data_IF_342471542180
#
_entry.id   IF_342471542180
#
_cell.length_a   1.000
_cell.length_b   1.000
_cell.length_c   1.000
_cell.angle_alpha   90.00
_cell.angle_beta   90.00
_cell.angle_gamma   90.00
#
_symmetry.space_group_name_H-M   'P 1'
#
loop_
_entity.id
_entity.type
_entity.pdbx_description
1 polymer ?
#
# COMPACT_ATOMS: atom_id res chain seq x y z
N UNK A 1 -8.09 19.24 -0.66
CA UNK A 1 -9.27 18.14 -1.40
C UNK A 1 -10.52 19.09 -2.13
N UNK A 2 -9.63 18.90 -3.58
CA UNK A 2 -10.94 19.38 -4.35
C UNK A 2 -12.28 18.67 -4.13
N UNK A 3 -13.53 19.18 -3.39
CA UNK A 3 -14.60 18.86 -3.42
C UNK A 3 -15.11 18.23 -4.65
N UNK A 4 -15.37 16.54 -4.67
CA UNK A 4 -16.62 16.59 -6.25
C UNK A 4 -17.49 16.95 -5.90
N UNK A 5 -18.00 17.55 -6.80
CA UNK A 5 -19.44 18.09 -7.07
C UNK A 5 -20.47 16.84 -7.02
N UNK A 6 -21.46 17.05 -6.51
CA UNK A 6 -22.78 16.42 -6.96
C UNK A 6 -23.61 15.76 -8.25
N UNK A 7 -22.84 16.83 -9.01
CA UNK A 7 -23.01 16.91 -10.60
C UNK A 7 -22.29 15.76 -11.12
N UNK A 8 -20.77 15.82 -10.68
CA UNK A 8 -19.76 14.80 -10.76
C UNK A 8 -20.29 13.42 -11.12
N UNK A 9 -20.66 13.10 -9.57
CA UNK A 9 -21.11 11.78 -9.11
C UNK A 9 -21.95 11.59 -10.01
N UNK A 10 -23.03 12.54 -10.08
CA UNK A 10 -24.69 12.16 -11.33
C UNK A 10 -23.97 11.76 -12.77
N UNK A 11 -23.37 12.77 -13.07
CA UNK A 11 -22.54 12.81 -14.57
C UNK A 11 -21.80 10.88 -15.13
N UNK A 12 -20.96 10.93 -14.21
CA UNK A 12 -20.47 9.74 -13.73
C UNK A 12 -21.67 8.05 -13.70
N UNK A 13 -22.68 8.74 -13.42
CA UNK A 13 -23.62 7.61 -13.00
C UNK A 13 -23.74 6.74 -11.88
N UNK A 14 -23.07 7.67 -10.58
CA UNK A 14 -22.52 6.78 -9.63
C UNK A 14 -24.09 6.27 -8.86
N UNK A 15 -25.06 7.02 -9.24
CA UNK A 15 -25.94 6.80 -8.32
C UNK A 15 -26.81 5.40 -8.98
N UNK A 16 -26.86 4.82 -9.80
CA UNK A 16 -27.22 3.75 -10.69
C UNK A 16 -26.89 2.35 -9.50
N UNK A 17 -27.93 1.44 -9.00
CA UNK A 17 -27.86 0.55 -8.49
C UNK A 17 -28.22 -0.59 -9.31
N UNK A 18 -28.00 -2.00 -8.60
CA UNK A 18 -29.08 -2.96 -9.23
C UNK A 18 -30.42 -3.11 -9.41
N UNK A 19 -31.16 -4.24 -9.99
CA UNK A 19 -32.30 -4.82 -9.79
C UNK A 19 -32.78 -4.47 -8.36
N UNK A 20 -33.88 -4.44 -8.18
CA UNK A 20 -34.21 -4.50 -6.85
C UNK A 20 -34.29 -6.12 -6.57
N UNK A 21 -35.01 -7.00 -7.33
CA UNK A 21 -35.13 -8.60 -7.04
C UNK A 21 -33.45 -8.79 -6.08
N UNK A 22 -32.07 -8.28 -6.75
CA UNK A 22 -30.98 -8.68 -6.15
C UNK A 22 -30.20 -7.84 -5.49
N UNK A 23 -31.07 -6.85 -4.73
CA UNK A 23 -30.40 -5.94 -3.13
C UNK A 23 -30.25 -6.49 -1.97
N UNK A 24 -29.48 -6.22 -1.24
CA UNK A 24 -29.23 -6.44 -0.60
C UNK A 24 -30.22 -5.30 0.86
N UNK A 25 -30.59 -6.36 1.90
CA UNK A 25 -31.63 -5.72 2.69
C UNK A 25 -30.63 -4.43 3.81
N UNK A 26 -29.53 -4.85 3.62
CA UNK A 26 -28.57 -3.98 4.87
C UNK A 26 -27.81 -2.46 4.06
N UNK A 27 -28.53 -2.29 2.57
CA UNK A 27 -28.42 -1.52 1.66
C UNK A 27 -29.00 -0.30 2.17
N UNK A 28 -30.14 -0.28 2.62
CA UNK A 28 -31.43 0.16 2.68
C UNK A 28 -31.35 1.34 2.87
N UNK A 29 -30.48 1.80 4.02
CA UNK A 29 -29.89 3.09 4.77
C UNK A 29 -29.52 4.31 3.51
N UNK A 30 -28.70 3.47 1.98
CA UNK A 30 -27.82 4.28 1.10
C UNK A 30 -29.31 4.29 -0.04
N UNK A 31 -30.47 3.60 -0.44
CA UNK A 31 -31.21 3.62 -1.50
C UNK A 31 -32.02 4.92 -1.09
N UNK A 32 -31.90 5.47 -2.00
CA UNK A 32 -32.89 6.90 -2.51
C UNK A 32 -34.01 6.36 -2.59
N UNK A 33 -33.99 6.34 -3.72
CA UNK A 33 -35.45 5.29 -4.47
C UNK A 33 -35.36 4.14 -5.84
N UNK A 34 -36.64 3.66 -6.05
CA UNK A 34 -36.68 2.83 -6.83
C UNK A 34 -37.09 3.41 -8.03
N UNK A 35 -36.62 3.62 -9.16
CA UNK A 35 -36.82 3.60 -10.64
C UNK A 35 -36.91 2.84 -11.26
N UNK A 36 -38.10 2.12 -12.05
CA UNK A 36 -37.81 1.44 -13.44
C UNK A 36 -37.54 -0.19 -12.81
N UNK A 37 -37.81 -0.48 -11.65
CA UNK A 37 -37.34 -1.59 -11.05
C UNK A 37 -35.98 -1.70 -10.59
N UNK A 38 -34.88 -0.71 -10.50
CA UNK A 38 -33.47 -0.24 -10.44
C UNK A 38 -33.41 0.61 -8.94
N UNK A 39 -32.85 0.13 -8.28
CA UNK A 39 -32.73 1.24 -6.72
C UNK A 39 -31.36 2.37 -7.01
N UNK A 40 -31.96 3.54 -6.84
CA UNK A 40 -30.92 4.57 -7.15
C UNK A 40 -30.16 4.85 -5.12
N UNK A 41 -29.14 5.03 -5.72
CA UNK A 41 -28.50 5.18 -4.62
C UNK A 41 -28.05 6.49 -4.24
N UNK A 42 -28.55 7.17 -2.53
CA UNK A 42 -28.73 8.78 -2.41
C UNK A 42 -26.95 9.30 -2.50
N UNK A 43 -26.94 10.48 -3.76
CA UNK A 43 -25.29 10.78 -3.66
C UNK A 43 -24.95 11.70 -2.13
N UNK A 44 -26.14 11.97 -1.87
CA UNK A 44 -25.41 12.59 -0.15
C UNK A 44 -24.67 11.74 0.43
N UNK A 45 -25.07 10.39 0.36
CA UNK A 45 -24.60 9.57 1.35
C UNK A 45 -22.98 9.10 0.46
N UNK A 46 -23.38 9.07 -0.41
CA UNK A 46 -21.99 8.52 -1.21
C UNK A 46 -21.10 9.57 -1.17
N UNK A 47 -21.11 10.83 -1.07
CA UNK A 47 -20.20 12.22 -1.33
C UNK A 47 -19.77 11.72 0.46
N UNK A 48 -20.70 11.90 1.36
CA UNK A 48 -19.56 12.04 2.44
C UNK A 48 -19.14 10.69 3.04
N UNK A 49 -19.43 9.26 2.35
CA UNK A 49 -18.52 8.14 2.83
C UNK A 49 -17.26 8.11 1.63
N UNK A 50 -17.34 8.93 0.86
CA UNK A 50 -16.32 8.99 -0.19
C UNK A 50 -14.98 9.82 0.57
N UNK A 51 -15.57 10.80 1.18
CA UNK A 51 -14.94 11.74 2.00
C UNK A 51 -14.45 11.05 3.13
N UNK A 52 -15.03 10.32 3.82
CA UNK A 52 -14.39 9.63 5.09
C UNK A 52 -13.32 8.61 4.38
N UNK A 53 -13.75 7.99 3.75
CA UNK A 53 -13.24 6.98 2.92
C UNK A 53 -11.50 7.71 2.67
N UNK A 54 -11.45 8.75 1.69
CA UNK A 54 -10.68 9.42 1.12
C UNK A 54 -9.46 9.80 2.22
N UNK A 55 -9.69 10.35 3.33
CA UNK A 55 -9.64 10.68 4.60
C UNK A 55 -8.77 9.80 5.49
N UNK A 56 -9.20 8.38 5.22
CA UNK A 56 -8.37 6.97 5.82
C UNK A 56 -7.47 6.90 4.99
N UNK A 57 -7.72 6.93 3.42
CA UNK A 57 -6.82 6.61 2.49
C UNK A 57 -5.51 7.32 2.93
N UNK A 58 -6.05 8.60 2.95
CA UNK A 58 -4.74 9.75 2.93
C UNK A 58 -3.96 9.66 4.57
N UNK A 59 -4.35 9.23 5.47
CA UNK A 59 -3.41 8.95 6.61
C UNK A 59 -2.89 7.55 6.44
N UNK A 60 -3.26 6.79 6.08
CA UNK A 60 -2.63 5.50 5.40
C UNK A 60 -1.47 5.26 4.95
N UNK A 61 -1.44 6.45 3.79
CA UNK A 61 -0.63 6.99 2.78
C UNK A 61 0.15 7.93 3.74
N UNK A 62 -0.02 8.49 4.21
CA UNK A 62 1.01 9.54 5.64
C UNK A 62 1.76 8.63 6.20
N UNK A 63 1.35 8.08 6.41
CA UNK A 63 1.94 6.87 7.34
C UNK A 63 2.98 6.24 6.66
N UNK A 64 3.45 6.43 5.55
CA UNK A 64 4.23 5.99 4.43
C UNK A 64 4.01 3.96 4.01
N UNK A 65 2.39 3.37 5.03
CA UNK A 65 2.51 1.86 4.41
C UNK A 65 1.64 2.17 2.70
N UNK A 66 1.62 0.39 2.59
CA UNK A 66 0.84 0.37 1.20
C UNK A 66 -0.17 -0.12 1.41
N UNK A 67 -1.41 0.18 0.48
CA UNK A 67 -2.94 -0.10 -0.09
C UNK A 67 -2.63 -0.79 -0.90
N UNK A 68 -3.40 -2.29 -0.49
CA UNK A 68 -3.60 -3.27 -2.10
C UNK A 68 -5.16 -3.10 -2.33
N UNK A 69 -4.66 -2.80 -3.90
CA UNK A 69 -5.99 -2.45 -4.73
C UNK A 69 -6.50 -3.46 -5.16
N UNK A 70 -7.58 -3.97 -5.37
CA UNK A 70 -8.26 -5.35 -5.68
C UNK A 70 -9.58 -4.77 -6.52
N UNK A 71 -9.83 -5.77 -7.94
CA UNK A 71 -10.95 -5.69 -8.75
C UNK A 71 -10.59 -6.69 -9.64
N UNK A 72 -11.17 -7.55 -9.82
CA UNK A 72 -11.40 -8.25 -10.73
C UNK A 72 -12.32 -8.10 -11.52
N UNK A 73 -13.24 -7.19 -11.72
CA UNK A 73 -14.29 -7.30 -12.61
C UNK A 73 -13.70 -6.26 -13.59
N UNK A 74 -14.39 -7.01 -14.84
CA UNK A 74 -13.67 -6.63 -15.81
C UNK A 74 -13.92 -4.91 -16.87
N UNK A 75 -14.94 -4.36 -16.09
CA UNK A 75 -15.22 -2.90 -16.34
C UNK A 75 -13.69 -2.40 -15.16
N UNK A 76 -13.38 -2.65 -14.17
CA UNK A 76 -12.61 -1.67 -13.16
C UNK A 76 -11.25 -2.46 -13.30
N UNK A 77 -10.94 -3.43 -14.07
CA UNK A 77 -8.91 -3.96 -14.40
C UNK A 77 -8.33 -3.28 -14.54
N UNK A 78 -8.82 -2.20 -15.58
CA UNK A 78 -7.88 -1.55 -16.98
C UNK A 78 -7.72 0.00 -15.78
N UNK A 79 -8.60 0.19 -14.85
CA UNK A 79 -8.82 1.72 -14.27
C UNK A 79 -7.60 1.75 -13.16
N UNK A 80 -8.36 0.05 -12.13
CA UNK A 80 -7.51 0.13 -11.23
C UNK A 80 -6.24 -0.29 -11.70
N UNK A 81 -5.79 -0.90 -12.38
CA UNK A 81 -4.39 -1.14 -12.60
C UNK A 81 -3.00 0.12 -13.22
N UNK A 82 -4.58 1.14 -13.69
CA UNK A 82 -3.65 1.93 -14.15
C UNK A 82 -3.27 3.67 -13.10
N UNK A 83 -4.18 3.73 -12.63
CA UNK A 83 -4.65 4.20 -11.29
C UNK A 83 -3.93 3.63 -10.10
N UNK A 84 -3.26 2.85 -9.80
CA UNK A 84 -2.38 1.86 -8.78
C UNK A 84 -1.36 2.11 -9.10
N UNK A 85 -0.50 2.38 -10.58
CA UNK A 85 0.66 2.23 -10.87
C UNK A 85 1.19 3.72 -11.01
N UNK A 86 0.33 4.11 -11.16
CA UNK A 86 0.85 6.15 -11.38
C UNK A 86 0.89 6.60 -9.71
N UNK A 87 0.45 5.88 -8.49
CA UNK A 87 0.96 6.38 -7.18
C UNK A 87 2.03 5.21 -6.66
N UNK A 88 2.66 3.91 -7.53
CA UNK A 88 3.09 3.06 -6.97
C UNK A 88 2.20 1.71 -5.88
N UNK A 89 1.53 2.02 -6.22
CA UNK A 89 0.79 1.38 -4.79
C UNK A 89 0.30 -0.36 -5.40
N UNK A 90 1.05 -1.45 -4.81
CA UNK A 90 0.49 -3.01 -5.20
C UNK A 90 -1.29 -3.01 -5.38
N UNK A 91 -1.17 -3.91 -6.67
CA UNK A 91 -3.14 -3.79 -6.93
C UNK A 91 -3.36 -5.70 -7.37
N UNK A 92 -4.40 -6.09 -7.59
CA UNK A 92 -4.73 -7.25 -7.33
C UNK A 92 -6.09 -7.39 -8.85
N UNK A 93 -5.98 -7.60 -10.03
CA UNK A 93 -6.93 -7.68 -11.22
C UNK A 93 -6.81 -8.49 -11.93
N UNK A 94 -6.80 -9.71 -11.84
CA UNK A 94 -6.83 -10.76 -12.62
C UNK A 94 -7.46 -11.54 -12.25
N UNK A 95 -7.13 -12.54 -10.59
CA UNK A 95 -7.32 -13.48 -9.76
C UNK A 95 -7.18 -13.00 -8.35
N UNK A 96 -7.86 -12.98 -7.18
CA UNK A 96 -7.86 -12.81 -5.93
C UNK A 96 -6.86 -14.34 -5.79
N UNK A 97 -5.87 -14.83 -5.38
CA UNK A 97 -5.35 -15.75 -4.89
C UNK A 97 -5.59 -16.22 -3.44
N UNK A 98 -6.28 -17.28 -2.85
CA UNK A 98 -7.09 -17.70 -1.90
C UNK A 98 -5.56 -17.86 -1.33
N UNK A 99 -5.63 -17.47 0.06
CA UNK A 99 -4.82 -17.48 1.22
C UNK A 99 -3.75 -15.98 0.72
N UNK A 100 -3.86 -15.07 -0.10
CA UNK A 100 -3.10 -13.72 -0.54
C UNK A 100 -2.87 -13.44 1.17
N UNK A 101 -3.53 -13.07 1.69
CA UNK A 101 -3.18 -12.09 2.90
C UNK A 101 -3.02 -13.33 4.50
N UNK A 102 -3.79 -14.52 4.46
CA UNK A 102 -3.89 -15.44 5.56
C UNK A 102 -2.41 -16.37 5.11
N UNK A 103 -2.10 -16.67 4.68
CA UNK A 103 -1.20 -17.59 3.74
C UNK A 103 -0.07 -16.72 3.44
N UNK A 104 0.00 -15.34 3.71
CA UNK A 104 1.20 -14.17 2.38
C UNK A 104 2.64 -14.89 2.29
N UNK A 105 3.32 -16.15 3.42
CA UNK A 105 4.40 -16.38 3.31
C UNK A 105 4.39 -17.10 2.39
N UNK A 106 3.46 -18.35 2.17
CA UNK A 106 3.59 -18.88 0.83
C UNK A 106 3.60 -17.88 -0.29
N UNK A 107 2.75 -17.17 -0.88
CA UNK A 107 2.27 -15.70 -1.53
C UNK A 107 3.88 -15.39 -1.89
N UNK A 108 4.73 -15.10 -0.78
CA UNK A 108 5.77 -14.35 -0.78
C UNK A 108 6.69 -15.50 -1.71
N UNK A 109 7.15 -16.60 -1.74
CA UNK A 109 7.36 -18.16 -2.33
C UNK A 109 7.44 -17.90 -3.48
N UNK A 110 5.81 -17.89 -3.94
CA UNK A 110 5.39 -18.43 -5.00
C UNK A 110 6.02 -16.76 -5.78
N UNK A 111 6.37 -15.60 -5.53
CA UNK A 111 6.60 -14.43 -5.78
C UNK A 111 8.51 -14.68 -5.95
N UNK A 112 8.93 -15.12 -5.10
CA UNK A 112 10.32 -15.49 -5.15
C UNK A 112 10.64 -16.84 -6.15
N UNK A 113 9.84 -17.71 -6.57
CA UNK A 113 10.21 -18.39 -7.42
C UNK A 113 9.84 -17.76 -8.86
N UNK A 114 9.50 -16.52 -9.36
CA UNK A 114 9.23 -15.66 -10.22
C UNK A 114 9.91 -15.15 -10.54
N UNK A 115 10.58 -14.52 -9.30
CA UNK A 115 11.94 -13.52 -9.66
C UNK A 115 13.17 -14.54 -9.89
N UNK A 116 12.95 -16.08 -9.41
CA UNK A 116 14.24 -16.91 -9.95
C UNK A 116 13.86 -17.73 -11.57
N UNK A 117 12.57 -17.78 -11.64
CA UNK A 117 12.39 -18.35 -13.27
C UNK A 117 13.41 -16.52 -14.01
N UNK A 118 13.13 -15.57 -13.85
CA UNK A 118 13.16 -14.60 -14.54
C UNK A 118 14.96 -14.42 -14.53
N UNK A 119 16.10 -14.43 -13.24
CA UNK A 119 17.41 -14.58 -13.35
C UNK A 119 17.56 -15.68 -14.04
N UNK A 120 17.28 -17.14 -14.24
CA UNK A 120 17.19 -18.53 -15.26
C UNK A 120 17.04 -18.06 -16.24
N UNK A 121 16.36 -17.05 -17.15
CA UNK A 121 16.05 -16.61 -18.25
C UNK A 121 17.20 -15.78 -19.10
N UNK A 122 17.53 -14.84 -17.78
CA UNK A 122 18.81 -14.08 -17.86
C UNK A 122 20.42 -14.46 -17.81
N UNK A 123 20.84 -15.61 -17.25
CA UNK A 123 21.69 -16.26 -16.74
C UNK A 123 22.36 -17.28 -17.94
N UNK A 124 21.86 -17.58 -18.95
CA UNK A 124 22.13 -18.31 -20.07
C UNK A 124 21.77 -19.68 -19.89
N UNK A 125 21.42 -20.37 -18.52
CA UNK A 125 21.09 -21.68 -18.29
C UNK A 125 19.88 -22.40 -19.46
N UNK A 126 19.16 -20.54 -19.88
CA UNK A 126 18.06 -20.55 -20.46
C UNK A 126 18.15 -21.49 -22.09
N UNK A 127 19.82 -21.60 -22.50
CA UNK A 127 19.73 -22.16 -23.78
C UNK A 127 20.38 -23.01 -23.36
N UNK A 128 20.91 -23.76 -22.41
CA UNK A 128 20.88 -25.20 -22.20
C UNK A 128 19.35 -26.06 -22.26
N UNK A 129 18.48 -25.79 -21.93
CA UNK A 129 17.12 -26.47 -21.62
C UNK A 129 16.57 -26.91 -23.00
N UNK A 130 16.21 -27.85 -22.92
CA UNK A 130 15.37 -28.64 -24.21
C UNK A 130 14.39 -27.25 -25.01
N UNK A 131 14.04 -27.72 -25.97
CA UNK A 131 12.66 -26.27 -26.73
C UNK A 131 11.31 -26.84 -25.72
N UNK A 132 11.19 -27.79 -25.42
CA UNK A 132 9.82 -28.14 -24.58
C UNK A 132 9.91 -27.60 -23.12
N UNK A 133 10.75 -27.73 -22.50
CA UNK A 133 11.00 -26.90 -21.46
C UNK A 133 10.92 -25.06 -21.13
N UNK A 134 11.70 -25.14 -22.17
CA UNK A 134 12.08 -23.18 -22.46
C UNK A 134 10.63 -22.96 -22.38
N UNK A 135 9.75 -23.32 -23.79
CA UNK A 135 8.17 -22.93 -23.45
C UNK A 135 7.34 -23.25 -22.29
N UNK A 136 7.49 -24.11 -21.35
CA UNK A 136 7.03 -24.80 -20.47
C UNK A 136 7.37 -23.47 -19.25
N UNK A 137 8.61 -23.08 -19.07
CA UNK A 137 9.10 -21.74 -18.11
C UNK A 137 8.25 -20.73 -18.80
N UNK A 138 8.82 -20.47 -19.96
CA UNK A 138 7.83 -18.90 -20.56
C UNK A 138 6.64 -19.01 -20.04
N UNK A 139 5.68 -19.88 -20.35
CA UNK A 139 4.29 -20.01 -20.53
C UNK A 139 3.94 -19.74 -18.65
N UNK A 140 5.10 -20.55 -18.11
CA UNK A 140 4.36 -20.46 -16.43
C UNK A 140 5.09 -19.53 -15.90
N UNK A 141 6.15 -18.73 -15.81
CA UNK A 141 6.51 -17.13 -16.35
C UNK A 141 5.19 -16.28 -16.46
N UNK A 142 4.74 -16.05 -17.51
CA UNK A 142 4.12 -15.41 -18.41
C UNK A 142 2.45 -15.51 -16.98
N UNK A 143 2.69 -16.79 -16.41
CA UNK A 143 1.20 -16.66 -16.13
C UNK A 143 1.36 -16.52 -14.37
N UNK A 144 2.65 -16.79 -13.92
CA UNK A 144 2.92 -15.91 -12.72
C UNK A 144 2.93 -14.51 -12.78
N UNK A 145 3.75 -14.05 -13.77
CA UNK A 145 3.64 -12.33 -13.96
C UNK A 145 2.53 -11.39 -14.27
N UNK A 146 1.50 -12.45 -14.41
CA UNK A 146 0.27 -11.75 -14.78
C UNK A 146 -0.75 -11.64 -13.43
N UNK A 147 -0.29 -12.92 -12.62
CA UNK A 147 -0.92 -12.70 -11.54
C UNK A 147 -0.55 -12.28 -10.10
N UNK A 148 1.27 -12.25 -10.34
CA UNK A 148 1.56 -11.79 -8.66
C UNK A 148 3.05 -10.50 -9.28
N UNK A 149 2.75 -10.10 -10.59
CA UNK A 149 3.92 -9.36 -10.98
C UNK A 149 3.52 -7.95 -10.03
N UNK A 150 2.08 -7.28 -9.85
CA UNK A 150 1.53 -5.95 -9.18
C UNK A 150 2.25 -6.21 -7.91
N UNK A 151 2.21 -6.87 -7.31
CA UNK A 151 2.30 -7.44 -5.58
C UNK A 151 4.04 -7.67 -5.38
N UNK A 152 5.12 -7.74 -6.38
CA UNK A 152 6.53 -8.28 -6.68
C UNK A 152 6.93 -7.83 -5.45
N UNK A 153 6.80 -6.39 -5.11
CA UNK A 153 7.45 -5.86 -4.37
C UNK A 153 6.77 -5.04 -2.99
N UNK A 154 5.70 -5.64 -2.90
CA UNK A 154 5.14 -6.13 -1.44
C UNK A 154 5.80 -7.54 -0.22
N UNK A 155 6.35 -6.47 0.34
CA UNK A 155 7.70 -7.22 1.50
C UNK A 155 6.75 -7.66 2.50
N UNK A 156 5.44 -6.89 2.98
CA UNK A 156 4.88 -7.05 4.30
C UNK A 156 3.49 -6.83 3.96
N UNK A 157 2.57 -7.13 4.68
CA UNK A 157 0.98 -7.28 4.34
C UNK A 157 0.67 -5.43 4.42
N UNK A 158 -0.60 -5.63 3.48
CA UNK A 158 -0.60 -4.69 3.50
C UNK A 158 -1.61 -3.60 4.72
N UNK A 159 -1.55 -2.37 4.93
CA UNK A 159 -2.31 -1.64 5.61
C UNK A 159 -3.80 -1.37 5.53
N UNK A 160 -4.35 -1.54 4.48
CA UNK A 160 -5.18 -1.51 3.79
C UNK A 160 -6.04 -1.81 2.79
N UNK A 161 -7.17 -2.84 2.52
CA UNK A 161 -7.83 -2.94 1.16
C UNK A 161 -8.87 -2.04 0.72
N UNK A 162 -8.27 -1.66 -0.12
CA UNK A 162 -9.43 -0.93 -1.61
C UNK A 162 -10.13 -2.02 -2.20
N UNK A 163 -11.22 -2.48 -2.59
CA UNK A 163 -12.11 -3.55 -2.65
C UNK A 163 -12.97 -2.64 -3.78
N UNK A 164 -13.25 -3.15 -5.20
CA UNK A 164 -14.14 -2.71 -6.21
C UNK A 164 -15.23 -3.89 -6.28
N UNK A 165 -16.54 -3.75 -6.44
CA UNK A 165 -17.29 -4.97 -6.21
C UNK A 165 -16.86 -6.00 -4.74
N UNK A 166 -17.74 -5.44 -3.42
CA UNK A 166 -17.17 -6.90 -2.55
C UNK A 166 -18.09 -8.04 -2.25
N UNK A 167 -18.70 -7.86 -3.47
CA UNK A 167 -19.92 -9.57 -3.77
C UNK A 167 -18.76 -10.08 -4.16
N UNK A 168 -18.10 -9.70 -5.13
CA UNK A 168 -17.52 -10.69 -6.14
C UNK A 168 -15.86 -10.97 -5.32
N UNK A 169 -15.46 -10.17 -4.34
CA UNK A 169 -14.25 -10.01 -3.67
C UNK A 169 -14.30 -10.52 -2.31
N UNK A 170 -15.59 -11.19 -2.12
CA UNK A 170 -16.11 -11.98 -0.97
C UNK A 170 -14.50 -12.53 -0.19
N UNK A 171 -13.94 -13.22 -1.15
CA UNK A 171 -12.66 -13.90 -0.22
C UNK A 171 -11.85 -13.12 0.25
N UNK A 172 -11.29 -12.38 -0.41
CA UNK A 172 -10.17 -10.58 -0.54
C UNK A 172 -11.45 -9.92 1.10
N UNK A 173 -12.15 -9.79 1.15
CA UNK A 173 -12.96 -9.28 2.13
C UNK A 173 -12.73 -10.46 3.37
N UNK A 174 -13.24 -11.96 3.24
CA UNK A 174 -13.20 -12.40 4.44
C UNK A 174 -11.80 -12.64 4.77
N UNK A 175 -10.78 -12.73 4.35
CA UNK A 175 -9.51 -12.64 4.39
C UNK A 175 -8.85 -11.23 5.54
N UNK A 176 -9.05 -10.04 4.48
CA UNK A 176 -8.74 -8.81 5.67
C UNK A 176 -9.75 -8.84 7.07
N UNK A 177 -11.35 -9.23 7.06
CA UNK A 177 -11.84 -9.07 8.30
C UNK A 177 -11.13 -9.98 9.80
N UNK A 178 -10.84 -11.27 8.77
CA UNK A 178 -9.75 -12.74 9.65
C UNK A 178 -8.33 -11.69 10.37
N UNK A 179 -7.88 -10.88 9.84
CA UNK A 179 -6.55 -9.99 10.10
C UNK A 179 -6.73 -8.80 10.59
N UNK A 180 -7.99 -8.47 11.02
CA UNK A 180 -8.28 -7.14 11.10
C UNK A 180 -7.45 -6.06 10.91
N UNK A 181 -7.38 -6.28 9.30
CA UNK A 181 -6.96 -5.32 8.30
C UNK A 181 -8.16 -4.62 7.86
N UNK A 182 -7.86 -2.84 7.80
CA UNK A 182 -8.90 -2.16 7.86
C UNK A 182 -9.58 -2.68 5.90
N UNK A 183 -10.90 -2.14 5.88
CA UNK A 183 -11.32 -2.43 4.13
C UNK A 183 -12.08 -0.96 4.02
N UNK A 184 -11.53 -0.68 2.56
CA UNK A 184 -12.47 0.61 1.78
C UNK A 184 -13.30 0.23 0.65
N UNK A 185 -14.19 0.06 0.54
CA UNK A 185 -14.96 -0.93 -0.99
C UNK A 185 -16.23 -0.23 -1.36
N UNK A 186 -16.33 -0.42 -2.71
CA UNK A 186 -17.41 0.05 -3.42
C UNK A 186 -18.34 -0.90 -3.39
N UNK A 187 -19.06 -0.16 -2.32
CA UNK A 187 -20.48 -1.28 -2.22
C UNK A 187 -21.63 -1.16 -3.06
N UNK A 188 -22.06 -1.75 -4.25
CA UNK A 188 -23.38 -1.71 -4.16
C UNK A 188 -24.57 -2.15 -3.79
N UNK A 189 -25.92 -2.02 -4.82
CA UNK A 189 -27.16 -2.12 -3.72
C UNK A 189 -27.73 -3.75 -3.39
N UNK A 190 -26.59 -4.64 -4.12
CA UNK A 190 -26.82 -6.23 -4.36
C UNK A 190 -25.61 -5.91 -3.02
N UNK A 191 -24.83 -5.24 -2.28
CA UNK A 191 -23.87 -5.67 -1.51
C UNK A 191 -24.01 -6.01 0.16
N UNK A 192 -23.18 -6.04 0.60
CA UNK A 192 -23.28 -6.01 3.00
C UNK A 192 -22.29 -4.84 3.08
N UNK A 193 -22.94 -3.74 3.56
CA UNK A 193 -22.00 -2.79 3.92
C UNK A 193 -21.51 -2.97 5.36
N UNK A 194 -22.06 -4.03 6.04
CA UNK A 194 -21.49 -4.19 7.07
C UNK A 194 -20.04 -4.96 7.21
N UNK A 195 -19.35 -5.25 6.49
CA UNK A 195 -18.68 -6.21 6.09
C UNK A 195 -17.35 -5.18 5.99
N UNK A 196 -17.75 -3.61 5.60
CA UNK A 196 -16.11 -2.77 5.28
C UNK A 196 -16.44 -1.88 6.47
N UNK A 197 -15.26 -1.27 7.07
CA UNK A 197 -15.20 -0.52 7.94
C UNK A 197 -15.44 0.52 7.10
N UNK A 198 -15.17 0.84 5.67
CA UNK A 198 -15.67 2.16 5.02
C UNK A 198 -16.19 1.84 3.48
N UNK A 199 -17.24 1.71 3.70
CA UNK A 199 -18.21 1.95 2.66
C UNK A 199 -18.30 2.66 1.75
N UNK A 200 -18.27 2.57 0.40
CA UNK A 200 -18.80 3.95 -0.49
C UNK A 200 -19.94 3.18 -1.12
N UNK A 201 -21.00 4.10 -1.11
CA UNK A 201 -22.26 3.35 -1.78
C UNK A 201 -22.04 4.02 -2.94
N UNK A 202 -21.84 3.01 -4.25
CA UNK A 202 -21.51 3.49 -5.25
C UNK A 202 -22.00 2.58 -6.60
N UNK A 203 -22.13 2.98 -8.01
CA UNK A 203 -22.15 1.68 -9.01
C UNK A 203 -20.50 1.22 -9.26
N UNK A 204 -20.85 0.15 -9.19
CA UNK A 204 -19.79 -0.98 -9.41
C UNK A 204 -19.43 -1.24 -10.76
N UNK A 205 -20.51 -1.27 -11.67
CA UNK A 205 -20.52 -1.64 -13.03
C UNK A 205 -20.52 -0.56 -14.12
N UNK A 206 -20.67 0.58 -13.81
CA UNK A 206 -20.42 1.95 -15.03
C UNK A 206 -18.46 1.97 -14.95
N UNK A 207 -18.12 2.31 -15.77
CA UNK A 207 -16.57 2.63 -15.88
C UNK A 207 -16.23 4.01 -15.34
N UNK A 208 -16.99 5.01 -16.16
CA UNK A 208 -16.75 6.40 -15.17
C UNK A 208 -17.03 6.40 -14.19
N UNK A 209 -18.06 5.79 -13.36
CA UNK A 209 -18.48 5.64 -11.96
C UNK A 209 -17.00 5.25 -10.90
N UNK A 210 -16.63 3.82 -11.73
CA UNK A 210 -15.11 3.20 -10.88
C UNK A 210 -14.03 4.47 -11.42
N UNK A 211 -13.81 5.05 -12.17
CA UNK A 211 -12.75 5.77 -12.65
C UNK A 211 -12.39 7.57 -11.53
N UNK A 212 -14.11 7.89 -11.68
CA UNK A 212 -13.66 8.96 -11.11
C UNK A 212 -13.75 8.74 -9.64
N UNK A 213 -14.58 7.56 -9.21
CA UNK A 213 -13.58 6.84 -7.35
C UNK A 213 -12.25 7.02 -7.29
N UNK A 214 -11.88 6.13 -8.26
CA UNK A 214 -10.30 5.71 -8.46
C UNK A 214 -9.48 6.79 -8.58
N UNK A 215 -9.65 8.25 -8.84
CA UNK A 215 -9.25 9.11 -9.31
C UNK A 215 -9.05 10.11 -7.89
N UNK A 216 -10.31 10.15 -7.11
CA UNK A 216 -10.39 10.33 -5.97
C UNK A 216 -9.64 10.13 -5.01
N UNK A 217 -9.44 8.59 -4.72
CA UNK A 217 -9.16 7.40 -4.13
C UNK A 217 -7.07 7.94 -4.51
N UNK A 218 -6.88 8.10 -5.07
CA UNK A 218 -5.28 8.35 -5.88
C UNK A 218 -4.89 9.42 -5.59
N UNK A 219 -5.80 10.62 -5.86
CA UNK A 219 -5.44 11.65 -5.01
C UNK A 219 -5.10 12.01 -3.49
N UNK A 220 -6.39 11.43 -2.90
CA UNK A 220 -5.84 11.36 -1.68
C UNK A 220 -4.53 10.62 -0.96
N UNK A 221 -4.32 9.47 -1.87
CA UNK A 221 -2.73 8.64 -1.86
C UNK A 221 -1.47 9.78 -1.89
N UNK A 222 -2.01 10.63 -2.98
CA UNK A 222 -0.50 11.36 -3.04
C UNK A 222 -0.70 12.66 -2.57
N UNK A 223 -1.92 13.20 -2.02
CA UNK A 223 -1.56 14.46 -0.79
C UNK A 223 -0.68 13.41 0.00
N UNK A 224 -1.17 12.38 0.73
CA UNK A 224 -0.56 11.76 1.51
C UNK A 224 0.66 11.22 1.88
N UNK A 225 1.16 11.09 0.44
CA UNK A 225 2.67 11.07 0.46
C UNK A 225 3.53 11.93 0.41
N UNK A 226 2.57 13.68 -0.07
CA UNK A 226 3.38 14.45 -0.11
C UNK A 226 3.62 15.17 1.24
N UNK A 227 2.81 14.74 1.75
CA UNK A 227 2.64 15.76 3.26
C UNK A 227 3.99 14.45 4.14
N UNK A 228 4.11 13.11 3.69
CA UNK A 228 5.07 12.71 4.54
C UNK A 228 6.24 12.89 4.17
N UNK A 229 6.24 13.08 2.84
CA UNK A 229 7.45 13.83 2.66
C UNK A 229 8.06 15.44 2.97
N UNK A 230 7.12 16.18 3.28
CA UNK A 230 7.38 17.33 3.70
C UNK A 230 8.06 16.91 5.20
N UNK A 231 6.67 16.31 6.02
CA UNK A 231 7.39 16.05 7.26
C UNK A 231 8.25 15.43 7.56
N UNK A 232 9.22 14.45 6.71
CA UNK A 232 10.56 13.95 6.28
C UNK A 232 11.64 14.98 6.51
N UNK A 233 11.46 16.15 5.48
CA UNK A 233 12.40 17.48 5.24
C UNK A 233 12.15 17.88 6.73
N UNK A 234 11.51 18.65 6.90
CA UNK A 234 11.36 19.16 8.36
C UNK A 234 11.84 18.68 9.14
N UNK A 235 11.59 16.95 9.71
CA UNK A 235 12.35 16.36 10.37
C UNK A 235 14.00 16.60 10.10
N UNK A 236 14.36 16.10 9.40
CA UNK A 236 15.84 16.29 9.08
C UNK A 236 16.39 17.73 8.75
N UNK A 237 15.61 18.50 8.56
CA UNK A 237 16.07 20.15 8.93
C UNK A 237 16.15 20.27 10.20
N UNK A 238 15.76 20.06 11.09
CA UNK A 238 15.11 19.85 12.88
C UNK A 238 16.74 19.09 13.23
N UNK A 239 16.98 18.05 13.03
CA UNK A 239 18.33 17.10 13.29
C UNK A 239 19.50 17.78 12.63
N UNK A 240 19.21 18.49 11.69
CA UNK A 240 20.65 18.91 11.18
C UNK A 240 20.82 20.40 12.00
N UNK A 241 19.95 21.14 12.30
CA UNK A 241 20.17 22.30 13.24
C UNK A 241 20.47 22.23 14.77
N UNK A 242 20.05 20.74 15.27
CA UNK A 242 20.12 20.59 16.37
C UNK A 242 21.40 19.57 16.83
N UNK A 243 21.64 19.17 15.36
CA UNK A 243 23.53 18.51 15.18
C UNK A 243 24.44 19.81 15.10
N UNK A 244 24.19 21.16 14.30
CA UNK A 244 24.72 22.63 14.47
C UNK A 244 24.89 23.27 15.68
N UNK A 245 23.44 23.20 16.44
CA UNK A 245 23.36 23.47 17.57
C UNK A 245 24.18 23.12 18.49
N UNK A 246 24.69 21.80 18.41
CA UNK A 246 25.43 20.50 19.77
C UNK A 246 27.10 20.92 19.03
N UNK A 247 27.13 21.22 17.98
CA UNK A 247 28.35 21.36 17.62
C UNK A 247 28.84 22.86 17.75
N UNK A 248 28.84 23.81 17.70
CA UNK A 248 28.76 25.31 18.20
C UNK A 248 28.69 25.41 20.33
N UNK A 249 28.20 24.07 20.63
CA UNK A 249 28.40 24.19 22.33
C UNK A 249 29.43 23.39 22.50
N UNK A 250 29.98 22.48 21.23
CA UNK A 250 31.40 21.54 22.13
C UNK A 250 32.41 22.49 21.83
N UNK A 251 32.20 23.16 20.81
CA UNK A 251 33.31 23.88 20.52
C UNK A 251 33.74 25.65 21.19
N UNK A 252 32.34 25.38 22.12
CA UNK A 252 32.29 27.18 23.13
C UNK A 252 32.86 26.16 24.11
N UNK A 253 32.39 25.05 25.13
CA UNK A 253 33.56 24.67 25.80
C UNK A 253 34.61 23.92 25.57
N UNK A 254 35.05 24.27 24.25
CA UNK A 254 36.40 23.60 24.46
C UNK A 254 37.76 24.70 24.25
N UNK A 255 36.88 26.02 23.96
CA UNK A 255 37.42 27.34 23.96
C UNK A 255 37.71 27.40 25.32
N UNK A 256 36.87 27.58 26.26
CA UNK A 256 37.16 28.15 27.62
C UNK A 256 37.98 27.28 28.38
N UNK A 257 38.14 26.33 27.88
CA UNK A 257 39.59 25.00 28.47
C UNK A 257 40.65 25.29 28.12
N UNK A 258 41.01 26.12 27.58
CA UNK A 258 42.74 26.53 26.95
C UNK A 258 42.93 27.43 27.50
N UNK A 259 41.98 28.62 28.23
CA UNK A 259 42.55 29.81 28.97
C UNK A 259 42.95 29.69 30.67
N UNK A 260 42.85 28.73 31.24
CA UNK A 260 43.53 28.35 32.84
C UNK A 260 44.70 27.72 32.27
N UNK A 261 46.02 27.37 31.91
CA UNK A 261 46.74 26.69 31.79
C UNK A 261 47.78 26.77 31.66
N UNK A 262 48.46 27.86 32.34
CA UNK A 262 49.60 28.26 32.05
C UNK A 262 50.70 28.78 33.54
N UNK A 263 51.01 27.50 33.62
CA UNK A 263 51.84 27.61 35.12
C UNK A 263 52.83 26.32 35.28
N UNK A 264 53.74 26.08 34.93
CA UNK A 264 54.92 24.71 36.05
C UNK A 264 54.57 23.75 35.89
N UNK A 265 55.38 22.68 35.20
CA UNK A 265 56.75 22.32 35.70
C UNK A 265 57.03 21.04 35.46
N UNK A 266 58.36 20.37 34.44
CA UNK A 266 59.01 19.17 34.10
C UNK A 266 59.29 18.65 34.95
N UNK A 267 58.95 17.04 34.85
CA UNK A 267 59.34 15.65 34.98
C UNK A 267 59.09 15.06 34.69
N UNK A 268 60.33 14.05 34.39
CA UNK A 268 60.22 13.04 33.06
C UNK A 268 59.93 12.08 34.09
N UNK A 269 59.12 11.37 33.61
CA UNK A 269 59.05 9.69 33.31
C UNK A 269 58.32 8.97 32.28
N UNK A 270 59.18 8.22 31.87
CA UNK A 270 58.58 7.09 30.70
C UNK A 270 57.99 5.95 31.54
N UNK A 271 56.43 5.72 31.07
CA UNK A 271 56.08 4.45 31.63
C UNK A 271 55.92 3.57 29.85
N UNK A 272 56.85 2.14 30.36
CA UNK A 272 56.81 0.93 29.37
C UNK A 272 55.60 0.69 28.72
N UNK A 273 55.48 0.04 27.60
CA UNK A 273 54.35 -0.68 27.19
C UNK A 273 53.66 -2.06 27.56
N UNK A 274 52.90 -2.85 28.23
CA UNK A 274 52.40 -3.60 28.56
C UNK A 274 50.95 -3.90 27.62
N UNK A 275 51.23 -5.33 26.84
CA UNK A 275 50.58 -6.47 26.66
C UNK A 275 49.23 -6.59 26.07
N UNK A 276 49.05 -7.33 24.68
CA UNK A 276 48.20 -6.91 24.01
C UNK A 276 47.06 -8.70 24.80
N UNK A 277 45.47 -8.55 25.00
CA UNK A 277 45.31 -9.59 25.13
C UNK A 277 44.72 -10.64 24.18
N UNK A 278 45.21 -11.60 23.92
CA UNK A 278 45.01 -12.92 23.64
C UNK A 278 43.68 -13.39 23.40
N UNK A 279 43.20 -13.87 21.85
CA UNK A 279 41.87 -14.46 21.52
C UNK A 279 41.99 -15.62 22.66
N UNK A 280 40.62 -16.62 22.85
CA UNK A 280 40.30 -17.48 23.29
C UNK A 280 40.52 -18.67 22.29
N UNK A 281 40.72 -19.84 21.62
CA UNK A 281 40.32 -20.88 21.04
C UNK A 281 39.41 -21.55 21.03
N UNK A 282 38.68 -22.09 20.45
CA UNK A 282 37.53 -22.95 20.40
C UNK A 282 37.83 -24.65 20.69
N UNK A 283 37.22 -25.23 21.54
CA UNK A 283 37.42 -26.68 21.48
C UNK A 283 36.28 -26.93 20.69
N UNK A 284 36.47 -28.41 20.11
CA UNK A 284 35.46 -29.40 19.67
C UNK A 284 35.20 -30.33 20.90
N UNK A 285 34.03 -30.73 20.65
CA UNK A 285 33.53 -32.05 21.07
C UNK A 285 32.07 -31.93 20.74
#
# INVERSE_FOLDING_TARGET
MSSVSQQDLLDAGVHFGHLKRKWNPKMAPYIFMERNGIHIIDLNKTHAKLEEAAAAVKQIAKSGKKILFVATKKQAKEIVANASKSVNMPYITERWPGGMLTNFATQRKSVKKMGSLDKMMTDGTFDIISKKERLTVTRQKAKMEKLLGSIADLNRLPAALFIVDIVKEHIAVAEAIKLGIPTIGICDTNSDPSLIDFPIPANDDATKSIDLIMNIMVKAVEEGMSERKMDKEQEREKEVAAEEEAGEEATMVAADVDEEGSGTEKTDTKPKPTGRPRKPTAKKG
#
